data_IF_533919976429
#
_entry.id   IF_533919976429
#
_cell.length_a   1.000
_cell.length_b   1.000
_cell.length_c   1.000
_cell.angle_alpha   90.00
_cell.angle_beta   90.00
_cell.angle_gamma   90.00
#
_symmetry.space_group_name_H-M   'P 1'
#
loop_
_entity.id
_entity.type
_entity.pdbx_description
1 polymer ?
#
# COMPACT_ATOMS: atom_id res chain seq x y z
N UNK A 1 10.17 -14.13 50.48
CA UNK A 1 8.73 -14.33 49.21
C UNK A 1 9.70 -14.55 47.51
N UNK A 2 9.39 -15.99 46.96
CA UNK A 2 9.66 -16.14 45.74
C UNK A 2 9.06 -15.40 44.98
N UNK A 3 9.93 -14.50 44.16
CA UNK A 3 9.20 -13.53 43.38
C UNK A 3 8.70 -14.59 42.02
N UNK A 4 7.88 -15.27 41.41
CA UNK A 4 7.95 -16.23 40.14
C UNK A 4 8.17 -15.39 39.33
N UNK A 5 9.15 -15.56 38.33
CA UNK A 5 10.05 -15.32 37.45
C UNK A 5 8.68 -15.35 36.02
N UNK A 6 8.17 -14.66 35.53
CA UNK A 6 7.13 -15.01 34.53
C UNK A 6 8.56 -15.65 33.29
N UNK A 7 7.89 -16.24 32.76
CA UNK A 7 7.85 -17.34 31.31
C UNK A 7 8.66 -16.23 30.32
N UNK A 8 8.09 -15.05 30.13
CA UNK A 8 8.04 -14.02 29.33
C UNK A 8 9.57 -12.97 29.69
N UNK A 9 10.06 -13.10 31.08
CA UNK A 9 11.31 -12.71 31.81
C UNK A 9 12.27 -13.79 31.83
N UNK A 10 12.02 -14.91 31.71
CA UNK A 10 13.35 -16.38 31.79
C UNK A 10 13.52 -16.23 30.21
N UNK A 11 12.39 -16.06 29.52
CA UNK A 11 12.73 -15.94 27.88
C UNK A 11 13.68 -17.26 27.49
N UNK A 12 12.81 -18.73 28.08
CA UNK A 12 13.21 -19.98 27.66
C UNK A 12 13.76 -19.98 26.13
N UNK A 13 13.21 -19.64 25.96
CA UNK A 13 13.54 -19.30 23.46
C UNK A 13 14.89 -19.23 23.50
N UNK A 14 15.41 -18.31 23.93
CA UNK A 14 16.90 -17.57 23.96
C UNK A 14 17.98 -18.75 23.88
N UNK A 15 17.69 -19.88 24.95
CA UNK A 15 18.51 -21.66 24.84
C UNK A 15 18.40 -22.02 23.33
N UNK A 16 17.43 -21.38 22.38
CA UNK A 16 17.42 -22.29 21.26
C UNK A 16 17.75 -21.36 20.05
N UNK A 17 18.36 -20.44 20.23
CA UNK A 17 19.10 -19.26 19.78
C UNK A 17 20.28 -19.95 19.52
N UNK A 18 21.02 -19.93 18.11
CA UNK A 18 22.70 -20.08 17.82
C UNK A 18 23.19 -19.20 17.95
N UNK A 19 24.45 -18.99 17.82
CA UNK A 19 25.64 -17.97 18.21
C UNK A 19 25.65 -16.61 17.50
N UNK A 20 25.14 -16.62 16.08
CA UNK A 20 24.88 -15.66 15.41
C UNK A 20 23.89 -15.00 15.73
N UNK A 21 22.49 -15.31 16.94
CA UNK A 21 21.20 -14.14 17.18
C UNK A 21 21.50 -13.49 18.21
N UNK A 22 21.26 -12.67 18.19
CA UNK A 22 21.55 -11.76 19.66
C UNK A 22 20.30 -12.04 20.66
N UNK A 23 20.33 -12.50 21.93
CA UNK A 23 19.32 -12.76 22.77
C UNK A 23 18.76 -11.29 23.19
N UNK A 24 18.95 -10.12 22.55
CA UNK A 24 18.21 -9.32 22.88
C UNK A 24 18.70 -8.40 21.45
N UNK A 25 17.37 -8.19 20.67
CA UNK A 25 16.98 -7.44 19.82
C UNK A 25 18.10 -5.92 19.87
N UNK A 26 18.91 -5.24 18.75
CA UNK A 26 19.39 -3.82 18.69
C UNK A 26 18.28 -3.03 18.71
N UNK A 27 18.59 -1.50 19.47
CA UNK A 27 17.99 0.18 19.11
C UNK A 27 17.74 -0.70 17.33
N UNK A 28 16.58 0.03 17.26
CA UNK A 28 15.81 0.18 15.94
C UNK A 28 17.03 1.49 14.94
N UNK A 29 17.21 1.10 14.02
CA UNK A 29 18.20 1.77 12.98
C UNK A 29 17.62 3.28 13.05
N UNK A 30 16.57 2.94 12.62
CA UNK A 30 15.05 4.07 12.03
C UNK A 30 14.25 4.46 12.61
N UNK A 31 13.77 5.57 13.26
CA UNK A 31 12.70 6.15 13.90
C UNK A 31 11.37 5.52 13.84
N UNK A 32 10.83 5.07 11.99
CA UNK A 32 9.88 4.80 11.57
C UNK A 32 10.17 4.46 10.70
N UNK A 33 8.74 3.73 10.06
CA UNK A 33 8.95 3.18 8.84
C UNK A 33 9.32 4.03 7.42
N UNK A 34 8.60 5.19 7.26
CA UNK A 34 8.82 6.58 6.81
C UNK A 34 11.09 6.70 6.72
N UNK A 35 11.33 6.63 7.56
CA UNK A 35 12.85 7.08 7.58
C UNK A 35 13.38 5.61 7.15
N UNK A 36 13.38 4.81 7.35
CA UNK A 36 13.61 2.86 6.49
C UNK A 36 13.70 3.06 5.41
N UNK A 37 12.39 3.49 4.69
CA UNK A 37 11.77 3.30 3.39
C UNK A 37 12.78 4.41 2.88
N UNK A 38 12.74 5.96 2.57
CA UNK A 38 13.97 6.85 2.53
C UNK A 38 14.85 6.60 2.33
N UNK A 39 15.79 5.83 3.69
CA UNK A 39 17.01 4.97 3.39
C UNK A 39 17.31 4.05 2.41
N UNK A 40 16.29 3.62 2.45
CA UNK A 40 16.79 2.50 1.23
C UNK A 40 16.29 3.09 -0.21
N UNK A 41 15.85 3.91 -0.35
CA UNK A 41 15.45 4.75 -2.01
C UNK A 41 16.96 5.84 -1.53
N UNK A 42 17.67 5.61 -0.86
CA UNK A 42 18.38 7.36 -0.92
C UNK A 42 19.89 5.64 -1.54
N UNK A 43 19.71 4.88 -0.75
CA UNK A 43 20.76 3.75 -1.37
C UNK A 43 20.74 2.87 -1.88
N UNK A 44 20.09 2.64 -3.28
CA UNK A 44 20.14 1.54 -3.96
C UNK A 44 18.92 2.56 -5.18
N UNK A 45 19.38 3.61 -5.75
CA UNK A 45 18.46 4.28 -6.23
C UNK A 45 18.13 4.14 -7.64
N UNK A 46 19.38 3.64 -7.95
CA UNK A 46 18.88 2.49 -9.79
C UNK A 46 18.63 1.70 -9.36
N UNK A 47 18.82 0.82 -8.80
CA UNK A 47 18.25 -0.66 -8.33
C UNK A 47 16.83 -1.30 -8.93
N UNK A 48 16.05 -2.23 -9.01
CA UNK A 48 15.16 -2.54 -9.55
C UNK A 48 14.36 -3.13 -7.70
N UNK A 49 13.50 -2.12 -7.27
CA UNK A 49 13.13 -2.04 -6.29
C UNK A 49 11.99 -3.59 -6.13
N UNK A 50 11.20 -3.64 -6.90
CA UNK A 50 9.91 -4.37 -7.07
C UNK A 50 9.69 -4.97 -8.84
N UNK A 51 9.58 -6.40 -8.65
CA UNK A 51 8.79 -6.73 -10.46
C UNK A 51 7.57 -7.60 -9.92
N UNK A 52 6.59 -7.44 -10.92
CA UNK A 52 5.89 -8.43 -10.55
C UNK A 52 6.00 -8.53 -12.16
N UNK A 53 5.44 -10.15 -12.29
CA UNK A 53 5.67 -11.03 -13.49
C UNK A 53 4.19 -11.96 -13.44
N UNK A 54 3.61 -11.89 -14.51
CA UNK A 54 2.59 -12.65 -14.49
C UNK A 54 2.60 -14.21 -15.05
N UNK A 55 1.94 -15.09 -15.57
CA UNK A 55 1.94 -16.23 -15.23
C UNK A 55 2.60 -16.74 -17.05
N UNK A 56 1.89 -15.86 -17.81
CA UNK A 56 3.00 -15.91 -18.92
C UNK A 56 3.96 -15.35 -19.20
N UNK A 57 4.65 -14.90 -18.36
CA UNK A 57 6.43 -14.32 -18.55
C UNK A 57 6.20 -12.58 -18.89
N UNK A 58 4.70 -12.07 -18.75
CA UNK A 58 4.91 -10.65 -18.67
C UNK A 58 5.35 -10.24 -17.38
N UNK A 59 5.77 -9.08 -17.11
CA UNK A 59 6.19 -8.60 -16.19
C UNK A 59 6.61 -6.97 -16.21
N UNK A 60 6.42 -6.00 -15.64
CA UNK A 60 6.42 -5.02 -14.92
C UNK A 60 7.83 -4.34 -13.41
N UNK A 61 8.75 -3.56 -13.81
CA UNK A 61 9.41 -3.69 -12.53
C UNK A 61 9.69 -1.93 -12.01
N UNK A 62 9.93 -1.75 -10.82
CA UNK A 62 9.97 -0.10 -10.66
C UNK A 62 11.65 -0.07 -9.59
N UNK A 63 12.07 0.62 -10.40
CA UNK A 63 13.52 1.28 -9.36
C UNK A 63 13.24 1.30 -8.24
N UNK A 64 13.88 1.60 -6.96
CA UNK A 64 14.05 2.77 -6.05
C UNK A 64 13.74 3.90 -6.18
N UNK A 65 14.23 4.52 -7.54
CA UNK A 65 13.65 5.98 -7.62
C UNK A 65 12.29 6.44 -7.87
N UNK A 66 11.68 5.51 -8.82
CA UNK A 66 10.34 5.05 -9.68
C UNK A 66 9.40 4.87 -8.14
N UNK A 67 10.03 4.28 -7.66
CA UNK A 67 9.20 4.10 -6.05
C UNK A 67 8.95 4.84 -5.18
N UNK A 68 10.29 5.86 -5.26
CA UNK A 68 10.60 6.95 -4.31
C UNK A 68 9.54 7.81 -4.56
N UNK A 69 9.85 8.35 -6.12
CA UNK A 69 9.02 9.19 -6.52
C UNK A 69 7.23 9.53 -6.80
N UNK A 70 6.76 8.17 -7.12
CA UNK A 70 5.42 7.53 -6.92
C UNK A 70 4.80 7.83 -5.53
N UNK A 71 5.68 7.19 -4.52
CA UNK A 71 5.41 7.44 -2.68
C UNK A 71 4.96 8.90 -2.48
N UNK A 72 6.07 9.58 -2.98
CA UNK A 72 6.02 10.82 -2.37
C UNK A 72 5.04 11.70 -3.03
N UNK A 73 4.74 11.45 -4.17
CA UNK A 73 3.55 12.10 -4.63
C UNK A 73 2.16 11.38 -4.12
N UNK A 74 1.76 10.24 -3.93
CA UNK A 74 0.85 9.89 -3.09
C UNK A 74 0.69 10.46 -1.90
N UNK A 75 1.96 10.83 -0.93
CA UNK A 75 2.04 10.99 0.61
C UNK A 75 1.73 12.18 0.34
N UNK A 76 2.37 13.38 -0.78
CA UNK A 76 1.38 14.50 -0.99
C UNK A 76 -0.10 14.81 -0.99
N UNK A 77 -0.90 13.77 -2.15
CA UNK A 77 -1.85 13.39 -2.50
C UNK A 77 -2.59 13.15 -0.84
N UNK A 78 -2.48 12.09 -0.48
CA UNK A 78 -3.15 11.74 0.74
C UNK A 78 -2.82 13.12 2.03
N UNK A 79 -2.22 14.07 2.42
CA UNK A 79 -2.10 14.85 2.59
C UNK A 79 -2.61 16.34 2.67
N UNK A 80 -2.67 16.42 1.12
CA UNK A 80 -2.94 17.83 0.64
C UNK A 80 -3.91 18.23 -0.44
N UNK A 81 -3.92 17.02 -0.85
CA UNK A 81 -5.41 16.90 -2.02
C UNK A 81 -6.58 16.34 -0.71
N UNK A 82 -6.51 15.54 -0.26
CA UNK A 82 -7.45 14.53 0.38
C UNK A 82 -7.46 15.13 1.67
N UNK A 83 -6.29 15.68 2.09
CA UNK A 83 -6.83 16.53 3.92
C UNK A 83 -6.75 15.34 4.53
N UNK A 84 -5.85 14.06 4.74
CA UNK A 84 -5.99 13.74 5.89
C UNK A 84 -4.86 13.91 6.47
N UNK A 85 -5.24 13.97 8.21
CA UNK A 85 -4.29 14.01 9.39
C UNK A 85 -3.36 13.15 9.49
N UNK A 86 -2.46 12.97 10.57
CA UNK A 86 -1.58 12.08 10.90
C UNK A 86 -2.15 11.60 11.67
N UNK A 87 -1.83 9.93 11.37
CA UNK A 87 -2.27 8.85 11.94
C UNK A 87 -4.09 8.36 11.77
N UNK A 88 -4.35 8.98 10.80
CA UNK A 88 -5.47 8.99 9.53
C UNK A 88 -5.09 7.40 8.85
N UNK A 89 -6.30 6.36 8.64
CA UNK A 89 -5.76 5.30 8.73
C UNK A 89 -6.47 4.98 6.98
N UNK A 90 -5.46 4.36 6.46
CA UNK A 90 -6.01 4.36 4.64
C UNK A 90 -6.19 2.58 4.49
N UNK A 91 -7.18 2.35 4.27
CA UNK A 91 -7.26 0.72 3.81
C UNK A 91 -6.80 0.32 2.21
N UNK A 92 -5.84 -0.48 2.19
CA UNK A 92 -5.48 -0.99 0.68
C UNK A 92 -5.44 -2.82 0.76
N UNK A 93 -6.27 -3.01 -0.51
CA UNK A 93 -7.00 -3.69 -0.94
C UNK A 93 -6.58 -4.14 -2.24
N UNK A 94 -6.03 -4.63 -2.18
CA UNK A 94 -4.84 -4.81 -3.91
C UNK A 94 -4.35 -6.73 -3.59
N UNK A 95 -3.94 -7.28 -5.03
CA UNK A 95 -2.87 -8.49 -4.95
C UNK A 95 -1.63 -7.76 -4.44
N UNK A 96 -0.78 -8.60 -4.68
CA UNK A 96 0.80 -8.08 -5.13
C UNK A 96 1.00 -8.13 -6.38
N UNK A 97 0.84 -6.25 -6.30
CA UNK A 97 1.47 -6.09 -7.34
C UNK A 97 2.03 -4.34 -7.44
N UNK A 98 2.64 -3.89 -8.26
CA UNK A 98 3.44 -2.87 -8.66
C UNK A 98 2.78 -1.34 -7.80
N UNK A 99 1.45 -1.63 -7.68
CA UNK A 99 1.06 0.07 -6.42
C UNK A 99 0.92 -0.21 -5.37
N UNK A 100 1.09 -1.77 -4.94
CA UNK A 100 1.12 -2.21 -3.40
C UNK A 100 2.12 -1.41 -2.51
N UNK A 101 3.33 -1.57 -3.04
CA UNK A 101 4.79 -0.81 -2.64
C UNK A 101 4.62 0.58 -2.59
N UNK A 102 4.04 1.30 -3.79
CA UNK A 102 3.64 3.02 -3.71
C UNK A 102 3.24 2.83 -2.67
N UNK A 103 1.91 2.57 -2.52
CA UNK A 103 0.25 3.26 -1.98
C UNK A 103 1.27 2.80 -0.38
N UNK A 104 1.49 1.94 0.01
CA UNK A 104 1.93 1.63 1.38
C UNK A 104 3.22 2.53 1.79
N UNK A 105 3.90 2.46 0.89
CA UNK A 105 5.39 3.72 1.14
C UNK A 105 4.90 5.11 1.20
N UNK A 106 3.60 5.21 0.43
CA UNK A 106 3.10 6.71 0.45
C UNK A 106 2.22 6.97 1.98
N UNK A 107 1.42 6.02 2.19
CA UNK A 107 0.93 5.98 3.29
C UNK A 107 1.68 6.20 4.95
N UNK A 108 3.03 5.56 4.72
CA UNK A 108 3.92 5.66 5.97
C UNK A 108 4.93 7.43 5.91
N UNK A 109 4.93 7.42 4.84
CA UNK A 109 4.99 8.89 4.59
C UNK A 109 4.19 10.24 4.50
N UNK A 110 3.28 9.92 4.61
CA UNK A 110 2.20 10.75 4.96
C UNK A 110 1.83 11.05 6.46
N UNK A 111 2.61 10.07 7.10
CA UNK A 111 1.80 9.75 8.49
C UNK A 111 1.35 9.34 8.78
N UNK A 112 0.30 8.48 7.90
CA UNK A 112 -0.96 7.40 8.28
C UNK A 112 -0.45 5.77 8.67
N UNK A 113 -1.96 5.74 9.21
CA UNK A 113 -1.45 4.53 9.36
C UNK A 113 -1.96 2.97 7.96
N UNK A 114 -1.63 2.33 7.89
CA UNK A 114 -1.64 0.89 6.47
C UNK A 114 -2.67 0.25 7.47
N UNK A 115 -3.80 0.14 6.86
CA UNK A 115 -4.32 -0.93 6.82
C UNK A 115 -4.52 -1.91 5.53
N UNK A 116 -3.79 -2.86 5.93
CA UNK A 116 -3.49 -4.07 4.77
C UNK A 116 -4.79 -5.21 5.06
N UNK A 117 -5.58 -5.40 3.65
CA UNK A 117 -7.05 -5.84 3.57
C UNK A 117 -7.04 -6.92 2.34
N UNK A 118 -7.72 -8.04 2.51
CA UNK A 118 -7.47 -9.30 1.93
C UNK A 118 -8.44 -9.04 0.85
N UNK A 119 -7.85 -8.57 -0.39
CA UNK A 119 -8.19 -8.42 -1.93
C UNK A 119 -9.44 -9.90 -1.97
N UNK A 120 -9.35 -10.71 -1.45
CA UNK A 120 -10.49 -12.07 -1.75
C UNK A 120 -12.11 -11.88 -0.93
N UNK A 121 -11.69 -10.79 0.04
CA UNK A 121 -12.57 -10.55 1.01
C UNK A 121 -14.41 -10.13 0.63
N UNK A 122 -15.19 -10.77 0.91
CA UNK A 122 -16.44 -10.60 0.80
C UNK A 122 -16.88 -9.14 1.24
N UNK A 123 -18.49 -8.56 0.26
CA UNK A 123 -18.50 -7.20 1.32
C UNK A 123 -19.12 -7.32 2.53
N UNK A 124 -19.04 -8.31 3.06
CA UNK A 124 -19.37 -8.53 4.38
C UNK A 124 -18.29 -8.16 5.27
N UNK A 125 -17.46 -8.98 4.86
CA UNK A 125 -15.71 -8.87 5.23
C UNK A 125 -15.49 -7.91 5.03
N UNK A 126 -15.26 -7.35 4.19
CA UNK A 126 -15.19 -5.51 3.96
C UNK A 126 -15.67 -4.64 5.08
N UNK A 127 -16.99 -4.47 5.55
CA UNK A 127 -17.88 -3.74 5.80
C UNK A 127 -17.04 -4.26 7.22
N UNK A 128 -17.11 -5.03 7.49
CA UNK A 128 -16.40 -5.66 9.26
C UNK A 128 -15.08 -4.71 9.27
N UNK A 129 -14.35 -4.98 8.73
CA UNK A 129 -12.84 -4.50 8.40
C UNK A 129 -12.72 -3.42 8.50
N UNK A 130 -13.15 -2.42 7.66
CA UNK A 130 -13.37 -0.95 7.15
C UNK A 130 -13.75 -0.49 8.52
N UNK A 131 -14.97 -0.68 9.37
CA UNK A 131 -15.56 -0.63 10.13
C UNK A 131 -14.94 -0.25 11.74
N UNK A 132 -14.66 -1.60 11.54
CA UNK A 132 -13.53 -1.54 12.81
C UNK A 132 -12.06 -0.86 13.04
N UNK A 133 -11.48 -0.96 11.94
CA UNK A 133 -9.99 0.09 11.39
C UNK A 133 -10.35 1.20 11.61
N UNK A 134 -12.07 1.93 11.26
CA UNK A 134 -12.11 3.29 11.09
C UNK A 134 -11.31 4.08 9.89
N UNK A 135 -10.90 3.41 8.82
CA UNK A 135 -10.37 3.60 7.63
C UNK A 135 -11.27 5.16 7.13
N UNK A 136 -10.45 5.98 6.53
CA UNK A 136 -10.82 7.03 6.12
C UNK A 136 -10.83 6.47 4.37
N UNK A 137 -9.61 6.51 4.12
CA UNK A 137 -9.21 6.27 2.08
C UNK A 137 -9.09 4.87 2.69
N UNK A 138 -9.74 4.52 1.22
CA UNK A 138 -9.53 3.58 0.18
C UNK A 138 -8.37 3.60 -0.90
N UNK A 139 -7.53 2.22 -0.95
CA UNK A 139 -7.15 1.92 -2.30
C UNK A 139 -7.46 0.30 -2.41
N UNK A 140 -8.18 0.45 -3.23
CA UNK A 140 -8.51 -0.57 -3.77
C UNK A 140 -8.02 -1.19 -5.66
N UNK A 141 -8.45 -2.42 -5.84
CA UNK A 141 -8.10 -2.84 -7.41
C UNK A 141 -8.90 -2.69 -7.89
N UNK A 142 -9.17 -2.34 -9.15
CA UNK A 142 -10.75 -1.92 -10.11
C UNK A 142 -11.27 -3.53 -10.16
N UNK A 143 -10.58 -5.02 -10.11
CA UNK A 143 -11.14 -5.82 -10.29
C UNK A 143 -12.04 -6.25 -9.08
N UNK A 144 -12.46 -5.49 -8.25
CA UNK A 144 -12.85 -5.91 -7.04
C UNK A 144 -13.80 -4.21 -6.39
N UNK A 145 -13.59 -3.56 -6.73
CA UNK A 145 -14.44 -2.28 -6.81
C UNK A 145 -15.97 -2.20 -6.73
N UNK A 146 -16.29 -2.96 -7.68
CA UNK A 146 -17.83 -3.40 -7.88
C UNK A 146 -18.60 -3.76 -6.45
N UNK A 147 -17.66 -4.51 -6.11
CA UNK A 147 -17.81 -4.59 -4.12
C UNK A 147 -18.49 -4.06 -3.36
N UNK A 148 -18.00 -2.53 -3.39
CA UNK A 148 -18.21 -1.14 -2.87
C UNK A 148 -19.21 -0.95 -2.64
N UNK A 149 -20.20 -1.09 -3.86
CA UNK A 149 -21.40 -0.36 -3.84
C UNK A 149 -22.02 -0.59 -2.42
N UNK A 150 -23.53 0.06 -1.89
CA UNK A 150 -23.62 0.25 -0.39
C UNK A 150 -23.21 -0.07 0.58
N UNK A 151 -21.95 -0.70 0.50
CA UNK A 151 -20.98 -0.74 1.80
C UNK A 151 -20.33 0.57 2.02
N UNK A 152 -20.18 1.68 1.50
CA UNK A 152 -19.23 2.81 2.10
C UNK A 152 -20.24 3.36 2.61
N UNK A 153 -21.58 3.45 2.42
CA UNK A 153 -22.18 4.61 3.51
C UNK A 153 -22.21 3.99 5.03
N UNK A 154 -21.91 2.71 5.69
CA UNK A 154 -21.48 2.24 6.78
C UNK A 154 -20.65 2.30 7.15
N UNK A 155 -19.17 3.16 6.84
CA UNK A 155 -18.37 3.12 6.90
C UNK A 155 -17.50 4.97 7.08
N UNK A 156 -16.24 4.67 7.48
CA UNK A 156 -15.82 6.51 7.41
C UNK A 156 -14.82 6.46 6.17
N UNK A 157 -15.22 5.46 5.36
CA UNK A 157 -14.12 5.97 3.72
C UNK A 157 -14.74 7.31 2.93
N UNK A 158 -14.39 8.09 3.23
CA UNK A 158 -14.26 9.45 2.47
C UNK A 158 -14.17 9.32 1.19
N UNK A 159 -13.02 8.97 0.70
CA UNK A 159 -12.13 8.73 -0.27
C UNK A 159 -11.60 7.76 -0.70
N UNK A 160 -12.41 7.02 -2.22
CA UNK A 160 -11.69 5.81 -3.06
C UNK A 160 -10.63 5.94 -4.17
N UNK A 161 -9.45 5.44 -3.77
CA UNK A 161 -9.00 5.14 -4.90
C UNK A 161 -8.94 4.10 -5.47
N UNK A 162 -8.78 4.04 -7.07
CA UNK A 162 -8.79 2.46 -7.56
C UNK A 162 -7.47 2.24 -8.89
N UNK A 163 -6.80 1.22 -8.30
CA UNK A 163 -5.84 1.17 -9.09
C UNK A 163 -5.88 0.16 -10.13
N UNK A 164 -4.91 -0.57 -11.08
CA UNK A 164 -4.82 -1.41 -11.98
C UNK A 164 -4.01 -2.45 -11.59
N UNK A 165 -4.12 -3.82 -12.03
CA UNK A 165 -2.89 -4.42 -11.55
C UNK A 165 -1.53 -4.75 -12.48
N UNK A 166 -1.98 -4.16 -13.87
CA UNK A 166 -0.62 -3.71 -14.68
C UNK A 166 -0.18 -2.20 -14.56
N UNK A 167 -0.68 -1.62 -14.14
CA UNK A 167 -0.70 0.29 -14.05
C UNK A 167 0.70 0.69 -14.34
N UNK A 168 1.71 -0.03 -13.72
CA UNK A 168 2.89 0.15 -13.68
C UNK A 168 3.66 -0.53 -14.74
N UNK A 169 3.75 -1.44 -15.69
CA UNK A 169 3.79 -2.23 -16.63
C UNK A 169 4.34 -1.28 -17.67
N UNK A 170 5.37 -1.64 -18.78
CA UNK A 170 5.48 -1.06 -19.92
C UNK A 170 4.53 -0.81 -20.71
N UNK A 171 3.79 -0.02 -22.02
CA UNK A 171 2.85 0.09 -22.38
C UNK A 171 2.33 -0.89 -23.14
N UNK A 172 2.58 -1.69 -23.80
CA UNK A 172 2.60 -2.87 -24.59
C UNK A 172 2.19 -3.85 -23.54
N UNK A 173 2.62 -4.05 -22.88
CA UNK A 173 2.21 -5.58 -21.74
C UNK A 173 1.20 -4.96 -21.16
N UNK A 174 1.01 -3.92 -20.42
CA UNK A 174 0.00 -3.45 -19.84
C UNK A 174 -1.17 -3.23 -21.03
N UNK A 175 -1.31 -2.93 -22.58
CA UNK A 175 -2.66 -2.74 -22.89
C UNK A 175 -2.91 -4.22 -23.56
N UNK A 176 -2.08 -5.40 -23.15
CA UNK A 176 -2.74 -6.33 -23.51
C UNK A 176 -3.31 -7.26 -22.62
N UNK A 177 -2.51 -7.00 -21.26
CA UNK A 177 -2.88 -7.33 -19.92
C UNK A 177 -4.31 -7.55 -19.75
N UNK A 178 -4.75 -5.83 -20.04
CA UNK A 178 -6.22 -5.06 -19.63
C UNK A 178 -6.86 -5.76 -20.64
N UNK A 179 -6.98 -5.87 -21.94
CA UNK A 179 -7.58 -6.22 -23.02
C UNK A 179 -7.47 -7.94 -22.57
N UNK A 180 -7.06 -8.32 -22.33
CA UNK A 180 -7.13 -10.27 -21.97
C UNK A 180 -8.48 -10.22 -20.75
N UNK A 181 -7.93 -8.96 -19.83
CA UNK A 181 -8.99 -9.44 -18.34
C UNK A 181 -10.40 -8.52 -18.94
N UNK A 182 -10.35 -7.63 -19.60
CA UNK A 182 -11.61 -6.86 -19.78
C UNK A 182 -12.33 -8.27 -21.12
N UNK A 183 -11.78 -8.76 -22.45
CA UNK A 183 -12.76 -9.08 -23.79
C UNK A 183 -12.75 -10.72 -22.89
N UNK A 184 -11.74 -11.33 -22.31
CA UNK A 184 -11.62 -12.79 -22.84
C UNK A 184 -11.58 -12.78 -21.24
N UNK A 185 -11.34 -12.80 -20.03
CA UNK A 185 -11.65 -12.82 -18.72
C UNK A 185 -12.75 -11.98 -18.48
N UNK A 186 -13.11 -11.07 -18.47
CA UNK A 186 -14.72 -10.86 -18.24
C UNK A 186 -14.35 -9.97 -16.38
N UNK A 187 -12.90 -10.41 -16.01
CA UNK A 187 -12.78 -9.79 -14.73
C UNK A 187 -12.81 -8.23 -14.04
N UNK A 188 -13.32 -7.42 -15.15
CA UNK A 188 -13.20 -6.00 -15.07
C UNK A 188 -14.91 -5.43 -14.91
N UNK A 189 -15.18 -5.20 -13.52
CA UNK A 189 -16.62 -4.82 -13.13
C UNK A 189 -17.16 -3.13 -13.96
N UNK A 190 -18.02 -3.09 -14.21
CA UNK A 190 -18.36 -1.21 -13.84
C UNK A 190 -18.54 -0.86 -12.56
N UNK A 191 -17.56 0.00 -12.53
CA UNK A 191 -17.29 1.01 -10.90
C UNK A 191 -18.53 2.03 -11.22
N UNK A 192 -19.55 1.53 -10.04
CA UNK A 192 -20.61 2.82 -10.23
C UNK A 192 -20.33 3.83 -8.97
N UNK A 193 -19.61 4.13 -8.32
CA UNK A 193 -19.13 4.65 -6.83
C UNK A 193 -18.32 5.41 -7.30
N UNK A 194 -18.33 7.07 -7.07
CA UNK A 194 -17.47 7.71 -6.95
C UNK A 194 -15.95 7.53 -6.47
N UNK A 195 -15.26 7.79 -7.50
CA UNK A 195 -13.27 7.27 -7.13
C UNK A 195 -12.66 7.91 -7.92
N UNK A 196 -11.29 8.05 -7.20
CA UNK A 196 -10.04 8.18 -8.29
C UNK A 196 -9.55 7.74 -8.61
N UNK A 197 -9.15 7.32 -9.68
CA UNK A 197 -7.77 6.53 -10.05
C UNK A 197 -6.35 6.67 -9.80
N UNK A 198 -6.44 5.51 -9.76
CA UNK A 198 -4.61 6.24 -9.01
C UNK A 198 -3.47 6.80 -9.62
N UNK A 199 -3.89 6.45 -10.89
CA UNK A 199 -2.79 8.09 -12.15
C UNK A 199 -3.03 9.15 -12.09
N UNK A 200 -4.01 9.06 -11.65
CA UNK A 200 -4.84 10.87 -11.61
C UNK A 200 -4.52 11.57 -9.93
N UNK A 201 -4.67 10.36 -8.54
CA UNK A 201 -3.98 10.90 -7.66
C UNK A 201 -2.43 11.41 -7.76
N UNK A 202 -1.85 10.32 -7.91
CA UNK A 202 0.19 10.54 -8.43
C UNK A 202 0.18 11.60 -9.12
N UNK A 203 -0.77 12.38 -10.21
CA UNK A 203 -0.28 12.99 -11.34
C UNK A 203 -0.52 14.64 -10.39
N UNK A 204 -1.44 14.65 -9.78
CA UNK A 204 -2.22 15.50 -8.76
C UNK A 204 -1.49 16.00 -7.51
N UNK A 205 -0.81 14.90 -6.87
CA UNK A 205 -0.15 14.99 -5.89
C UNK A 205 1.29 15.29 -6.15
N UNK A 206 1.78 14.77 -7.55
CA UNK A 206 2.82 15.14 -8.06
C UNK A 206 3.32 17.09 -8.69
N UNK A 207 2.34 17.20 -8.85
CA UNK A 207 1.58 18.87 -9.14
C UNK A 207 2.18 19.82 -7.79
N UNK A 208 0.99 19.27 -6.90
CA UNK A 208 1.22 19.65 -5.68
C UNK A 208 2.43 19.77 -4.75
N UNK A 209 3.20 19.08 -5.14
CA UNK A 209 4.75 18.67 -4.26
C UNK A 209 5.55 19.87 -5.14
N UNK A 210 5.44 19.91 -6.76
CA UNK A 210 6.51 20.90 -7.32
C UNK A 210 5.93 22.46 -6.90
N UNK A 211 4.72 22.63 -6.66
CA UNK A 211 4.24 23.82 -6.70
C UNK A 211 4.33 24.14 -4.85
N UNK A 212 4.31 23.28 -4.34
CA UNK A 212 5.13 23.61 -2.92
C UNK A 212 5.96 23.74 -2.43
N UNK A 213 6.88 23.19 -3.35
CA UNK A 213 8.66 22.59 -3.48
C UNK A 213 8.74 22.06 -1.92
N UNK A 214 7.78 21.14 -2.02
CA UNK A 214 7.94 19.70 -0.84
C UNK A 214 9.05 18.66 -1.10
N UNK A 215 10.16 18.27 -0.24
CA UNK A 215 10.89 17.51 -0.43
C UNK A 215 10.36 16.05 -0.03
#
# INVERSE_FOLDING_TARGET
MNQTISVYDAKPWVKHYGDAIPSQLPPPRHANLAELVRAAEARFVQQKAFTTCMPNGMHGSLTYAQVAQYADAFAVYLRDCVGLSAGARVALQTPNCLAFPIVAFGVFKAGCVLVNVNPLYTPAEMEVQFSDSGAEALVIVDMFADKLEGLLAKTAIKKVIVCEVPQFFPTIPRAVIRTVMKVWNQVLPAITIEHVLLKSALAEGARVRQAKNID
#
